data_IF_959943427597
#
_entry.id   IF_959943427597
#
_cell.length_a   1.000
_cell.length_b   1.000
_cell.length_c   1.000
_cell.angle_alpha   90.00
_cell.angle_beta   90.00
_cell.angle_gamma   90.00
#
_symmetry.space_group_name_H-M   'P 1'
#
loop_
_entity.id
_entity.type
_entity.pdbx_description
1 polymer ?
#
# COMPACT_ATOMS: atom_id res chain seq x y z
N UNK A 1 13.96 4.56 -5.64
CA UNK A 1 14.71 5.15 -4.28
C UNK A 1 13.67 4.71 -2.69
N UNK A 2 14.53 3.80 -2.07
CA UNK A 2 14.02 3.62 -0.79
C UNK A 2 13.13 4.82 0.08
N UNK A 3 11.79 4.59 0.48
CA UNK A 3 11.16 5.65 1.47
C UNK A 3 12.02 5.98 2.21
N UNK A 4 12.46 5.04 2.99
CA UNK A 4 12.96 4.69 4.86
C UNK A 4 14.82 5.39 4.46
N UNK A 5 15.18 5.28 3.06
CA UNK A 5 16.32 6.07 2.87
C UNK A 5 16.38 7.87 2.97
N UNK A 6 15.24 7.94 2.91
CA UNK A 6 14.59 9.54 2.25
C UNK A 6 14.68 10.08 3.74
N UNK A 7 13.49 9.18 4.39
CA UNK A 7 13.36 9.85 6.10
C UNK A 7 14.56 9.71 6.95
N UNK A 8 15.69 8.75 6.51
CA UNK A 8 16.43 9.14 7.51
C UNK A 8 17.16 10.42 7.39
N UNK A 9 17.30 10.92 5.97
CA UNK A 9 18.48 12.37 5.67
C UNK A 9 17.11 13.66 5.74
N UNK A 10 15.99 13.59 5.60
CA UNK A 10 15.53 14.67 5.72
C UNK A 10 13.61 14.88 6.53
N UNK A 11 13.32 15.82 6.79
CA UNK A 11 11.94 16.05 6.85
C UNK A 11 11.02 15.55 5.01
N UNK A 12 9.90 14.97 5.80
CA UNK A 12 9.26 14.20 4.04
C UNK A 12 8.41 15.28 3.93
N UNK A 13 7.82 15.49 2.91
CA UNK A 13 6.34 15.62 2.30
C UNK A 13 5.70 14.69 1.39
N UNK A 14 4.73 14.12 2.00
CA UNK A 14 3.82 12.80 0.80
C UNK A 14 2.56 13.75 0.69
N UNK A 15 1.65 12.90 -0.34
CA UNK A 15 0.33 12.75 -0.28
C UNK A 15 0.00 11.79 -0.80
N UNK A 16 -1.49 11.08 -0.37
CA UNK A 16 -1.91 10.09 -0.99
C UNK A 16 -2.88 10.22 -1.91
N UNK A 17 -3.09 9.46 -2.30
CA UNK A 17 -4.13 8.91 -3.66
C UNK A 17 -4.98 8.10 -3.67
N UNK A 18 -6.03 8.13 -4.29
CA UNK A 18 -7.24 7.25 -4.52
C UNK A 18 -7.51 6.69 -5.85
N UNK A 19 -7.36 5.09 -5.80
CA UNK A 19 -7.37 4.62 -7.68
C UNK A 19 -9.25 5.48 -7.38
N UNK A 20 -9.64 5.83 -8.59
CA UNK A 20 -10.76 6.77 -9.36
C UNK A 20 -11.92 5.26 -9.63
N UNK A 21 -12.86 5.28 -9.08
CA UNK A 21 -13.93 4.00 -9.79
C UNK A 21 -13.96 3.78 -11.44
N UNK A 22 -13.34 2.08 -11.44
CA UNK A 22 -13.39 2.32 -13.08
C UNK A 22 -14.49 2.56 -13.96
N UNK A 23 -16.29 2.74 -13.08
CA UNK A 23 -17.00 3.33 -13.97
C UNK A 23 -17.20 4.59 -13.74
N UNK A 24 -16.12 5.85 -13.16
CA UNK A 24 -16.21 7.18 -13.22
C UNK A 24 -15.38 7.81 -14.48
N UNK A 25 -16.29 8.73 -14.84
CA UNK A 25 -15.63 9.53 -15.63
C UNK A 25 -14.60 10.10 -15.49
N UNK A 26 -13.76 10.07 -14.47
CA UNK A 26 -12.74 10.87 -13.81
C UNK A 26 -11.48 10.20 -13.66
N UNK A 27 -11.22 9.01 -14.47
CA UNK A 27 -9.98 8.83 -14.78
C UNK A 27 -9.18 9.31 -15.39
N UNK A 28 -9.36 9.92 -15.83
CA UNK A 28 -8.42 11.20 -16.74
C UNK A 28 -7.86 12.33 -15.86
N UNK A 29 -8.80 13.27 -14.20
CA UNK A 29 -8.31 13.63 -13.57
C UNK A 29 -7.24 13.06 -12.82
N UNK A 30 -6.98 11.84 -12.66
CA UNK A 30 -6.33 11.50 -11.56
C UNK A 30 -4.74 12.16 -11.79
N UNK A 31 -4.17 11.06 -12.85
CA UNK A 31 -3.41 11.70 -14.16
C UNK A 31 -2.73 13.44 -13.71
N UNK A 32 -3.84 14.29 -13.99
CA UNK A 32 -3.78 15.55 -14.37
C UNK A 32 -3.58 16.30 -13.03
N UNK A 33 -4.12 15.29 -11.56
CA UNK A 33 -3.79 15.70 -10.30
C UNK A 33 -2.44 15.59 -9.75
N UNK A 34 -2.21 14.57 -10.44
CA UNK A 34 -0.56 13.47 -9.93
C UNK A 34 0.38 14.88 -10.04
N UNK A 35 -0.08 15.30 -11.89
CA UNK A 35 1.08 16.08 -12.07
C UNK A 35 0.97 17.73 -11.43
N UNK A 36 -0.07 18.09 -11.27
CA UNK A 36 -0.67 19.08 -10.11
C UNK A 36 0.05 19.13 -8.95
N UNK A 37 -0.07 18.15 -8.21
CA UNK A 37 0.99 17.83 -6.99
C UNK A 37 2.50 17.79 -7.30
N UNK A 38 3.23 17.80 -8.17
CA UNK A 38 4.36 17.82 -8.67
C UNK A 38 4.59 19.59 -8.27
N UNK A 39 3.83 20.21 -8.48
CA UNK A 39 4.54 21.59 -8.34
C UNK A 39 4.98 22.32 -6.30
N UNK A 40 4.42 20.89 -5.79
CA UNK A 40 4.41 21.00 -4.12
C UNK A 40 6.01 20.16 -3.82
N UNK A 41 6.80 19.52 -5.13
CA UNK A 41 7.79 18.67 -4.64
C UNK A 41 7.62 17.34 -3.90
N UNK A 42 6.71 16.59 -3.51
CA UNK A 42 6.48 15.38 -2.57
C UNK A 42 7.72 14.61 -2.75
N UNK A 43 7.76 14.20 -1.76
CA UNK A 43 9.03 13.22 -1.66
C UNK A 43 8.22 11.72 -1.96
N UNK A 44 6.93 11.77 -1.90
CA UNK A 44 6.89 9.96 -1.96
C UNK A 44 5.13 10.36 -2.34
N UNK A 45 4.49 9.29 -3.34
CA UNK A 45 3.11 9.42 -3.19
C UNK A 45 2.67 8.08 -2.75
N UNK A 46 1.78 7.72 -2.00
CA UNK A 46 1.29 6.80 -1.88
C UNK A 46 -0.24 6.21 -2.49
N UNK A 47 -0.30 5.23 -3.06
CA UNK A 47 -1.73 4.93 -3.54
C UNK A 47 -2.53 3.81 -2.88
N UNK A 48 -3.87 4.14 -2.71
CA UNK A 48 -4.67 3.32 -1.88
C UNK A 48 -5.13 2.27 -2.53
N UNK A 49 -5.16 1.36 -2.22
CA UNK A 49 -5.18 -0.32 -2.03
C UNK A 49 -6.97 -0.72 -2.12
N UNK A 50 -7.65 -0.71 -3.13
CA UNK A 50 -9.08 -1.12 -3.07
C UNK A 50 -9.36 -2.64 -3.42
N UNK A 51 -9.67 -3.35 -2.45
CA UNK A 51 -9.77 -4.92 -2.64
C UNK A 51 -10.94 -5.15 -2.93
N UNK A 52 -11.47 -4.92 -3.81
CA UNK A 52 -13.10 -5.52 -5.38
C UNK A 52 -12.31 -5.14 -6.38
N UNK A 53 -12.42 -6.35 -7.14
CA UNK A 53 -12.65 -6.60 -8.32
C UNK A 53 -10.98 -6.16 -9.46
N UNK A 54 -11.12 -5.59 -10.09
CA UNK A 54 -10.23 -5.68 -11.44
C UNK A 54 -9.04 -4.46 -10.70
N UNK A 55 -8.83 -4.48 -9.97
CA UNK A 55 -8.22 -3.71 -8.14
C UNK A 55 -7.17 -3.66 -8.74
N UNK A 56 -5.79 -4.54 -8.69
CA UNK A 56 -4.44 -4.78 -8.68
C UNK A 56 -3.77 -3.68 -9.55
N UNK A 57 -4.87 -3.41 -10.74
CA UNK A 57 -4.25 -3.08 -12.32
C UNK A 57 -4.30 -1.43 -11.78
N UNK A 58 -5.71 -0.67 -11.21
CA UNK A 58 -5.46 0.46 -11.49
C UNK A 58 -4.16 1.41 -10.34
N UNK A 59 -4.05 -0.01 -9.37
CA UNK A 59 -3.32 0.79 -8.04
C UNK A 59 -1.65 0.62 -9.34
N UNK A 60 -1.65 -0.42 -9.24
CA UNK A 60 -0.21 -0.14 -9.95
C UNK A 60 -0.09 0.35 -11.14
N UNK A 61 -0.96 0.69 -12.12
CA UNK A 61 -1.01 1.83 -12.97
C UNK A 61 -0.68 3.13 -12.70
N UNK A 62 -1.15 3.67 -11.53
CA UNK A 62 -1.52 4.71 -10.96
C UNK A 62 0.57 4.62 -10.54
N UNK A 63 0.79 3.80 -9.58
CA UNK A 63 2.27 3.78 -8.86
C UNK A 63 2.82 3.48 -10.18
N UNK A 64 2.78 3.13 -11.30
CA UNK A 64 3.94 3.48 -11.85
C UNK A 64 3.97 4.35 -12.74
N UNK A 65 2.80 5.31 -13.46
CA UNK A 65 2.94 6.17 -13.27
C UNK A 65 3.41 7.81 -12.69
N UNK A 66 3.58 7.44 -11.49
CA UNK A 66 4.07 8.39 -10.19
C UNK A 66 5.52 7.78 -10.66
N UNK A 67 5.59 6.75 -10.14
CA UNK A 67 7.67 6.25 -10.91
C UNK A 67 8.11 6.87 -12.12
N UNK A 68 7.46 6.85 -12.93
CA UNK A 68 7.90 7.18 -14.49
C UNK A 68 7.86 8.47 -15.08
N UNK A 69 7.44 9.37 -14.42
CA UNK A 69 6.40 10.41 -14.84
C UNK A 69 6.53 11.72 -13.69
N UNK A 70 7.09 11.07 -12.45
CA UNK A 70 7.13 12.40 -11.48
C UNK A 70 8.49 12.56 -10.80
N UNK A 71 8.91 12.90 -10.13
CA UNK A 71 10.14 13.02 -9.17
C UNK A 71 9.96 11.75 -7.50
N UNK A 72 8.63 12.06 -7.40
CA UNK A 72 8.19 11.75 -6.00
C UNK A 72 8.19 10.23 -6.46
N UNK A 73 8.62 9.10 -5.27
CA UNK A 73 9.00 7.93 -5.39
C UNK A 73 7.29 7.05 -4.84
N UNK A 74 6.48 6.59 -5.60
CA UNK A 74 5.32 5.70 -5.29
C UNK A 74 5.53 4.78 -4.05
N UNK A 75 4.72 4.77 -3.61
CA UNK A 75 4.32 3.75 -1.91
C UNK A 75 2.87 3.42 -2.28
N UNK A 76 2.94 1.84 -2.57
CA UNK A 76 2.02 1.26 -3.02
C UNK A 76 1.48 0.45 -1.57
N UNK A 77 0.05 0.94 -1.22
CA UNK A 77 -0.90 0.26 -0.89
C UNK A 77 -0.88 -1.54 -0.64
N UNK A 78 -0.21 -2.37 0.07
CA UNK A 78 -0.88 -3.86 -0.16
C UNK A 78 -1.96 -4.39 0.77
N UNK A 79 -2.96 -4.37 1.00
CA UNK A 79 -4.08 -5.09 2.04
C UNK A 79 -4.11 -6.50 1.76
N UNK A 80 -3.61 -7.40 2.38
CA UNK A 80 -4.02 -8.89 2.58
C UNK A 80 -5.47 -9.56 2.70
N UNK A 81 -6.38 -8.87 3.18
CA UNK A 81 -7.53 -9.40 3.04
C UNK A 81 -7.98 -9.98 1.70
N UNK A 82 -8.73 -10.86 1.43
CA UNK A 82 -9.65 -10.95 0.59
C UNK A 82 -8.33 -11.61 -0.58
N UNK A 83 -7.03 -11.67 -0.47
CA UNK A 83 -5.82 -12.28 -1.28
C UNK A 83 -5.65 -13.45 -0.68
N UNK A 84 -5.21 -14.78 -1.75
CA UNK A 84 -4.69 -15.75 -1.34
C UNK A 84 -3.36 -15.64 -2.17
N UNK A 85 -2.26 -16.53 -1.87
CA UNK A 85 -0.90 -16.45 -1.70
C UNK A 85 -0.74 -16.01 -3.49
N UNK A 86 -1.17 -16.80 -4.42
CA UNK A 86 -1.05 -16.60 -5.48
C UNK A 86 -1.10 -14.99 -5.98
N UNK A 87 -2.48 -14.56 -5.71
CA UNK A 87 -2.52 -13.22 -6.06
C UNK A 87 -0.94 -12.74 -5.16
N UNK A 88 -0.88 -12.46 -4.33
CA UNK A 88 0.20 -12.07 -3.55
C UNK A 88 1.51 -12.30 -4.42
N UNK A 89 1.12 -12.99 -5.25
CA UNK A 89 2.75 -13.64 -5.82
C UNK A 89 2.78 -13.22 -6.70
N UNK A 90 1.60 -12.60 -7.51
CA UNK A 90 1.32 -12.19 -8.95
C UNK A 90 1.55 -10.60 -9.15
N UNK A 91 0.96 -10.21 -8.12
CA UNK A 91 1.31 -8.94 -7.25
C UNK A 91 3.08 -8.35 -7.08
N UNK A 92 3.39 -9.05 -6.19
CA UNK A 92 5.30 -9.47 -6.66
C UNK A 92 5.96 -9.13 -7.48
N UNK A 93 4.93 -10.37 -8.61
CA UNK A 93 5.62 -10.27 -9.87
C UNK A 93 5.43 -8.73 -10.87
N UNK A 94 4.47 -7.78 -10.86
CA UNK A 94 3.64 -7.11 -11.23
C UNK A 94 4.83 -5.58 -10.92
N UNK A 95 4.69 -5.75 -9.68
CA UNK A 95 5.73 -4.36 -8.41
C UNK A 95 6.97 -4.66 -9.39
N UNK A 96 7.71 -5.85 -9.62
CA UNK A 96 9.01 -6.50 -10.04
C UNK A 96 9.15 -5.70 -11.09
N UNK A 97 8.33 -5.70 -12.05
CA UNK A 97 8.24 -5.27 -13.66
C UNK A 97 8.33 -4.26 -13.64
N UNK A 98 7.46 -2.98 -13.08
CA UNK A 98 7.43 -1.73 -12.87
C UNK A 98 8.15 -1.28 -11.44
N UNK A 99 9.20 -2.03 -11.34
CA UNK A 99 10.25 -1.51 -10.27
C UNK A 99 9.58 -0.56 -9.15
N UNK A 100 8.81 -1.16 -8.58
CA UNK A 100 8.32 -0.68 -7.61
C UNK A 100 8.71 -1.45 -6.30
N UNK A 101 9.79 -0.28 -5.50
CA UNK A 101 9.86 -0.74 -4.26
C UNK A 101 9.57 -0.69 -2.93
N UNK A 102 8.80 0.43 -2.66
CA UNK A 102 8.18 0.70 -1.63
C UNK A 102 6.34 0.30 -1.13
N UNK A 103 6.23 -0.81 -0.66
CA UNK A 103 5.33 -1.20 -0.41
C UNK A 103 4.43 -1.11 1.53
N UNK A 104 3.53 -0.41 1.69
CA UNK A 104 2.87 -0.18 2.87
C UNK A 104 1.93 -1.25 2.99
N UNK A 105 2.51 -2.99 4.35
CA UNK A 105 1.75 -4.00 3.93
C UNK A 105 0.41 -3.48 5.20
N UNK A 106 -0.53 -3.73 4.90
CA UNK A 106 -1.91 -3.53 5.25
C UNK A 106 -2.81 -5.06 5.67
N UNK A 107 -3.46 -5.20 6.74
CA UNK A 107 -4.49 -6.15 6.87
C UNK A 107 -5.62 -5.58 5.88
N UNK A 108 -6.04 -4.44 5.70
CA UNK A 108 -7.17 -3.88 5.13
C UNK A 108 -8.38 -4.00 5.80
N UNK A 109 -9.85 -3.76 5.33
CA UNK A 109 -10.87 -3.72 6.32
C UNK A 109 -11.86 -4.55 5.76
N UNK A 110 -12.32 -5.52 6.58
CA UNK A 110 -13.38 -6.17 5.91
C UNK A 110 -14.48 -5.66 5.03
N UNK A 111 -15.06 -5.89 3.76
CA UNK A 111 -16.41 -4.80 3.59
C UNK A 111 -17.38 -5.38 4.57
N UNK A 112 -18.27 -4.46 4.37
CA UNK A 112 -19.83 -4.89 5.09
C UNK A 112 -20.92 -6.15 4.89
N UNK A 113 -20.35 -6.05 3.03
CA UNK A 113 -21.38 -7.06 2.22
C UNK A 113 -20.41 -8.26 1.79
N UNK A 114 -19.45 -8.39 2.74
CA UNK A 114 -18.03 -9.50 1.65
C UNK A 114 -18.97 -10.76 2.18
N UNK A 115 -19.51 -11.71 1.66
CA UNK A 115 -19.37 -12.98 1.83
C UNK A 115 -18.36 -14.04 1.72
N UNK A 116 -18.32 -14.80 2.68
CA UNK A 116 -17.04 -15.69 3.39
C UNK A 116 -15.87 -15.02 4.04
N UNK A 117 -15.14 -16.52 4.23
CA UNK A 117 -13.72 -15.92 4.74
C UNK A 117 -13.13 -14.98 4.51
N UNK A 118 -13.25 -13.64 4.91
CA UNK A 118 -12.00 -12.07 4.28
C UNK A 118 -10.51 -12.45 4.34
N UNK A 119 -9.76 -13.12 5.47
CA UNK A 119 -8.71 -13.62 5.79
C UNK A 119 -8.19 -14.86 5.20
N UNK A 120 -8.09 -14.98 4.22
CA UNK A 120 -7.71 -15.75 3.34
C UNK A 120 -6.70 -16.73 3.96
N UNK A 121 -5.42 -16.16 3.67
CA UNK A 121 -3.71 -16.94 3.90
C UNK A 121 -3.42 -15.68 4.76
N UNK A 122 -3.92 -14.79 4.97
CA UNK A 122 -2.78 -13.66 5.80
C UNK A 122 -4.00 -13.20 7.06
N UNK A 123 -3.64 -13.11 8.43
CA UNK A 123 -4.68 -12.60 9.25
C UNK A 123 -4.28 -11.32 9.52
N UNK A 124 -2.99 -10.99 9.66
CA UNK A 124 -2.36 -10.08 9.97
C UNK A 124 -1.49 -9.10 8.87
N UNK A 125 -1.23 -7.95 8.91
CA UNK A 125 -0.11 -7.50 8.03
C UNK A 125 1.19 -8.19 8.08
N UNK A 126 1.33 -8.26 9.36
CA UNK A 126 2.55 -8.67 10.08
C UNK A 126 3.32 -9.88 9.14
N UNK A 127 1.99 -10.83 8.83
CA UNK A 127 2.43 -12.00 8.38
C UNK A 127 2.78 -11.87 6.72
N UNK A 128 1.88 -10.84 5.83
CA UNK A 128 2.27 -10.84 4.87
C UNK A 128 3.07 -9.43 4.77
N UNK A 129 3.80 -8.63 5.91
CA UNK A 129 5.09 -8.37 5.21
C UNK A 129 6.46 -9.71 5.63
N UNK A 130 6.47 -10.39 6.28
CA UNK A 130 7.08 -11.31 6.52
C UNK A 130 7.31 -12.22 5.11
N UNK A 131 6.20 -12.42 4.23
CA UNK A 131 6.31 -12.83 2.83
C UNK A 131 6.61 -12.46 2.13
N UNK A 132 6.29 -11.15 2.16
CA UNK A 132 7.19 -10.22 0.70
C UNK A 132 8.70 -9.95 1.43
N UNK A 133 8.77 -9.93 2.44
CA UNK A 133 10.24 -9.57 3.00
C UNK A 133 11.00 -11.45 2.18
N UNK A 134 10.35 -12.18 2.25
CA UNK A 134 11.22 -13.39 1.85
C UNK A 134 11.01 -13.33 0.11
N UNK A 135 10.23 -12.92 -0.38
CA UNK A 135 10.19 -12.87 -1.88
C UNK A 135 11.13 -12.10 -2.20
N UNK A 136 10.97 -10.90 -2.13
CA UNK A 136 12.29 -9.67 -2.19
C UNK A 136 12.46 -8.71 -1.22
N UNK A 137 13.83 -8.25 -1.59
CA UNK A 137 14.09 -6.85 -0.49
C UNK A 137 13.04 -5.53 -1.13
N UNK A 138 12.10 -5.73 -0.80
CA UNK A 138 10.81 -4.34 -0.69
C UNK A 138 11.51 -3.41 0.59
N UNK A 139 11.43 -2.25 0.62
CA UNK A 139 11.21 -1.34 1.14
C UNK A 139 9.26 -1.18 2.06
N UNK A 140 9.21 -1.82 3.05
CA UNK A 140 7.97 -2.30 3.80
C UNK A 140 7.74 -1.28 5.13
N UNK A 141 6.33 -0.84 4.73
CA UNK A 141 6.13 0.25 5.48
C UNK A 141 5.13 -0.08 6.40
N UNK A 142 4.20 -0.38 7.41
CA UNK A 142 3.39 -1.08 8.33
C UNK A 142 2.28 0.38 9.03
N UNK A 143 1.23 0.01 9.30
CA UNK A 143 0.49 0.99 10.32
C UNK A 143 0.45 1.04 11.48
N UNK A 144 0.72 2.05 12.03
CA UNK A 144 0.75 1.60 13.72
C UNK A 144 -0.74 2.80 14.29
N UNK A 145 -1.36 1.92 15.25
CA UNK A 145 -2.03 3.13 15.88
C UNK A 145 -1.64 3.44 17.33
N UNK A 146 -1.48 4.81 17.58
CA UNK A 146 -0.84 5.73 18.70
C UNK A 146 -2.13 5.73 19.69
N UNK A 147 -3.10 5.90 19.75
CA UNK A 147 -4.72 5.14 20.52
C UNK A 147 -4.28 3.67 20.99
N UNK A 148 -4.28 2.55 20.33
CA UNK A 148 -4.04 1.52 20.28
C UNK A 148 -5.10 1.02 19.45
N UNK A 149 -4.63 -0.37 18.70
CA UNK A 149 -5.95 -1.08 17.75
C UNK A 149 -7.11 -1.49 18.21
N UNK A 150 -8.37 -0.99 17.61
CA UNK A 150 -9.57 -1.47 18.37
C UNK A 150 -9.94 -2.85 18.27
N UNK A 151 -9.12 -3.90 18.01
CA UNK A 151 -9.20 -5.40 18.18
C UNK A 151 -8.51 -5.94 19.29
N UNK A 152 -7.51 -4.96 19.49
CA UNK A 152 -6.41 -5.37 20.54
C UNK A 152 -7.00 -5.50 22.14
N UNK A 153 -7.18 -6.50 23.13
CA UNK A 153 -7.70 -5.60 24.65
C UNK A 153 -6.76 -4.95 25.29
N UNK A 154 -5.55 -4.76 24.80
CA UNK A 154 -4.95 -3.52 25.48
C UNK A 154 -3.73 -2.89 24.56
N UNK A 155 -3.67 -1.67 25.19
CA UNK A 155 -2.09 -0.80 24.58
C UNK A 155 -1.18 -1.66 24.34
N UNK A 156 -1.33 -2.37 25.72
CA UNK A 156 0.17 -2.97 25.41
C UNK A 156 0.44 -3.88 24.86
N UNK A 157 -0.86 -4.87 24.90
CA UNK A 157 -0.90 -6.24 23.85
C UNK A 157 -0.28 -5.74 21.94
N UNK A 158 -0.83 -4.40 21.83
CA UNK A 158 -1.11 -3.61 20.54
C UNK A 158 0.54 -3.18 20.52
N UNK A 159 1.22 -2.87 21.40
CA UNK A 159 2.43 -2.15 21.20
C UNK A 159 3.46 -3.44 20.85
N UNK A 160 2.99 -4.71 21.96
CA UNK A 160 3.89 -5.89 21.78
C UNK A 160 3.76 -5.83 20.12
N UNK A 161 2.60 -6.36 19.57
CA UNK A 161 2.10 -6.83 18.13
C UNK A 161 2.87 -5.52 17.13
N UNK A 162 2.92 -4.23 17.60
CA UNK A 162 3.69 -3.32 16.48
C UNK A 162 4.80 -3.49 16.49
N UNK A 163 5.77 -4.48 17.41
CA UNK A 163 7.04 -4.80 17.72
C UNK A 163 7.28 -5.83 16.86
N UNK A 164 6.35 -6.78 16.55
CA UNK A 164 6.56 -8.01 15.97
C UNK A 164 6.62 -7.81 14.52
N UNK A 165 5.85 -6.37 14.27
CA UNK A 165 5.83 -5.69 12.52
C UNK A 165 7.06 -5.26 12.42
#
# INVERSE_FOLDING_TARGET
MRISDILKKKKTLSFEVFPPNPQSSDIGNIYTTIDELQEFRPDFISVTFKSSGDFSQNTLDLASYIKHHTTAEPLVHLTCGALDRKDVDDLVVALQEERLENVLALRGDKPANFAGDYLKCFHHASELMAYLKAKQDFCIAGACYPEGHIECESLYEDLVNLKIK
#
